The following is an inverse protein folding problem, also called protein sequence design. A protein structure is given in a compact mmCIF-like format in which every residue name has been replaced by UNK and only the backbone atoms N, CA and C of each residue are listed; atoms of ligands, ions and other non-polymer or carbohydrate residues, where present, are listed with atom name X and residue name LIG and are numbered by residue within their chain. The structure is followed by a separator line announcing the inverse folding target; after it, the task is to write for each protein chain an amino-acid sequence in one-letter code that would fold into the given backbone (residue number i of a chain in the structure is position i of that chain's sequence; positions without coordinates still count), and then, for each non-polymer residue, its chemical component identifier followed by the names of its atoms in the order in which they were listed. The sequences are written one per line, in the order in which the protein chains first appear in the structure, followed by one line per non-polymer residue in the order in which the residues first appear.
data_IF_908011683629
#
_entry.id   IF_908011683629
#
_cell.length_a   1.000
_cell.length_b   1.000
_cell.length_c   1.000
_cell.angle_alpha   90.00
_cell.angle_beta   90.00
_cell.angle_gamma   90.00
#
_symmetry.space_group_name_H-M   'P 1'
#
loop_
_entity.id
_entity.type
_entity.pdbx_description
1 polymer ?
#
# COMPACT_ATOMS: atom_id res chain seq x y z
N UNK A 1 1.42 -17.16 -16.05
CA UNK A 1 0.58 -17.15 -15.05
C UNK A 1 1.14 -17.17 -13.77
N UNK A 2 1.95 -17.76 -13.33
CA UNK A 2 2.80 -17.84 -11.56
C UNK A 2 3.34 -16.28 -11.82
N UNK A 3 3.85 -15.88 -12.84
CA UNK A 3 4.28 -14.62 -12.23
C UNK A 3 3.25 -13.30 -12.46
N UNK A 4 2.63 -13.63 -12.75
CA UNK A 4 1.39 -12.42 -12.46
C UNK A 4 0.43 -13.04 -11.52
N UNK A 5 0.61 -13.91 -11.25
CA UNK A 5 -0.30 -14.30 -9.41
C UNK A 5 0.61 -13.75 -8.58
N UNK A 6 1.98 -13.72 -8.87
CA UNK A 6 2.49 -13.52 -7.82
C UNK A 6 2.79 -11.54 -7.74
N UNK A 7 3.06 -11.30 -8.67
CA UNK A 7 2.86 -9.72 -9.20
C UNK A 7 0.99 -9.03 -8.79
N UNK A 8 0.56 -9.70 -8.86
CA UNK A 8 -1.23 -9.27 -7.83
C UNK A 8 -1.28 -9.61 -6.46
N UNK A 9 -0.64 -11.14 -6.23
CA UNK A 9 -0.26 -10.63 -4.99
C UNK A 9 0.30 -9.93 -4.32
N UNK A 10 1.63 -9.29 -4.31
CA UNK A 10 2.48 -8.68 -4.15
C UNK A 10 1.66 -7.03 -3.81
N UNK A 11 1.07 -6.35 -5.09
CA UNK A 11 -0.37 -5.21 -5.04
C UNK A 11 -1.09 -5.67 -3.66
N UNK A 12 -1.51 -6.53 -3.11
CA UNK A 12 -2.03 -6.48 -2.30
C UNK A 12 -1.76 -5.50 -0.57
N UNK A 13 0.17 -5.62 -0.92
CA UNK A 13 1.10 -4.73 0.03
C UNK A 13 0.32 -3.23 0.48
N UNK A 14 -0.47 -3.06 -0.35
CA UNK A 14 -1.35 -1.19 0.11
C UNK A 14 -1.78 -1.48 1.01
N UNK A 15 -2.86 -2.85 1.45
CA UNK A 15 -3.34 -2.61 3.15
C UNK A 15 -3.01 -2.59 4.16
N UNK A 16 -1.21 -2.83 4.31
CA UNK A 16 -0.48 -1.99 5.35
C UNK A 16 -0.13 -0.62 5.45
N UNK A 17 0.07 -0.07 4.08
CA UNK A 17 0.56 1.50 4.09
C UNK A 17 -0.90 2.16 4.08
N UNK A 18 -0.45 3.11 5.24
CA UNK A 18 -1.39 3.96 5.96
C UNK A 18 -0.94 5.37 5.23
N UNK A 19 -0.36 6.02 4.62
CA UNK A 19 -0.42 7.24 3.87
C UNK A 19 -0.63 7.42 2.91
N UNK A 20 -1.83 8.18 2.56
CA UNK A 20 -2.79 8.50 1.36
C UNK A 20 -2.87 9.68 0.64
N UNK A 21 -2.84 9.89 -0.86
CA UNK A 21 -2.88 11.34 -0.95
C UNK A 21 -3.85 11.36 -2.01
N UNK A 22 -4.35 12.37 -2.21
CA UNK A 22 -5.66 12.34 -2.85
C UNK A 22 -7.30 12.11 -3.04
N UNK A 23 -7.93 12.21 -3.67
CA UNK A 23 -9.11 12.14 -3.16
C UNK A 23 -9.78 10.73 -4.09
N UNK A 24 -10.17 9.51 -3.10
CA UNK A 24 -10.75 8.27 -3.55
C UNK A 24 -11.82 8.24 -4.58
N UNK A 25 -11.32 7.19 -5.28
CA UNK A 25 -12.71 7.14 -6.72
C UNK A 25 -12.16 8.27 -8.01
N UNK A 26 -11.16 9.11 -7.35
CA UNK A 26 -10.78 10.07 -8.77
C UNK A 26 -9.89 9.66 -9.21
N UNK A 27 -9.46 9.66 -10.51
CA UNK A 27 -8.36 9.34 -11.45
C UNK A 27 -6.99 10.46 -11.44
N UNK A 28 -5.78 10.44 -10.92
CA UNK A 28 -5.22 11.25 -10.78
C UNK A 28 -4.77 11.62 -12.61
N UNK A 29 -5.25 12.94 -12.74
CA UNK A 29 -4.66 13.85 -13.60
C UNK A 29 -3.61 14.96 -13.73
N UNK A 30 -2.94 15.16 -12.39
CA UNK A 30 -2.26 16.34 -12.38
C UNK A 30 -0.79 15.73 -11.44
N UNK A 31 0.29 16.15 -12.22
CA UNK A 31 1.73 15.87 -11.48
C UNK A 31 2.00 16.64 -9.89
N UNK A 32 0.68 17.43 -9.48
CA UNK A 32 0.72 17.91 -8.20
C UNK A 32 0.21 16.93 -7.71
N UNK A 33 -0.28 15.98 -7.36
CA UNK A 33 -0.59 14.67 -6.87
C UNK A 33 0.45 13.73 -6.37
N UNK A 34 1.48 13.44 -7.62
CA UNK A 34 2.41 12.51 -7.71
C UNK A 34 3.76 13.46 -6.59
N UNK A 35 3.62 15.36 -6.61
CA UNK A 35 4.52 15.71 -5.84
C UNK A 35 4.02 15.72 -4.50
N UNK A 36 2.82 15.35 -4.18
CA UNK A 36 2.16 15.50 -2.71
C UNK A 36 2.74 14.03 -2.27
N UNK A 37 2.25 13.01 -2.89
CA UNK A 37 2.93 11.92 -2.54
C UNK A 37 4.87 11.86 -2.18
N UNK A 38 5.70 12.41 -2.94
CA UNK A 38 6.77 13.11 -2.53
C UNK A 38 6.92 13.84 -1.00
N UNK A 39 6.02 15.15 -0.72
CA UNK A 39 6.13 15.25 0.44
C UNK A 39 5.64 14.65 0.98
N UNK A 40 4.60 13.39 1.47
CA UNK A 40 4.47 12.90 2.51
C UNK A 40 5.44 11.71 2.64
N UNK A 41 6.18 11.45 1.56
CA UNK A 41 7.94 10.52 1.58
C UNK A 41 8.99 11.23 2.51
N UNK A 42 8.98 12.36 2.49
CA UNK A 42 9.71 13.60 2.71
C UNK A 42 9.43 13.78 4.09
N UNK A 43 8.31 14.15 4.15
CA UNK A 43 8.02 14.01 6.01
C UNK A 43 8.26 13.10 6.96
N UNK A 44 8.15 11.94 6.32
CA UNK A 44 8.24 10.28 7.05
C UNK A 44 9.64 9.85 6.44
N UNK A 45 10.97 11.16 6.34
CA UNK A 45 12.23 11.14 6.17
C UNK A 45 12.89 9.81 5.25
N UNK A 46 11.92 9.47 4.55
CA UNK A 46 12.31 8.53 3.64
C UNK A 46 13.61 8.84 2.85
N UNK A 47 14.17 8.23 2.05
CA UNK A 47 15.20 8.72 1.39
C UNK A 47 14.76 9.07 0.05
N UNK A 48 15.36 10.17 -0.61
CA UNK A 48 15.06 10.37 -1.96
C UNK A 48 15.19 9.67 -3.14
N UNK A 49 15.99 8.71 -3.38
CA UNK A 49 16.21 7.78 -4.22
C UNK A 49 16.62 6.40 -3.25
N UNK A 50 15.80 5.26 -4.00
CA UNK A 50 15.19 5.10 -5.20
C UNK A 50 13.60 4.92 -4.78
N UNK A 51 12.96 5.63 -5.68
CA UNK A 51 11.44 5.56 -5.53
C UNK A 51 11.10 5.09 -6.27
N UNK A 52 9.67 4.49 -6.28
CA UNK A 52 8.97 4.19 -7.55
C UNK A 52 7.87 4.67 -7.29
N UNK A 53 7.09 4.38 -8.70
CA UNK A 53 5.48 4.93 -8.98
C UNK A 53 4.72 3.43 -9.34
N UNK A 54 4.04 2.64 -9.03
CA UNK A 54 3.14 2.10 -9.84
C UNK A 54 1.68 2.58 -9.99
N UNK A 55 1.26 2.91 -10.77
CA UNK A 55 0.09 3.40 -11.75
C UNK A 55 -1.06 2.48 -12.71
N UNK A 56 -2.41 2.68 -11.80
CA UNK A 56 -2.68 1.48 -13.50
C UNK A 56 -3.05 2.61 -15.10
N UNK A 57 -3.60 1.97 -16.03
CA UNK A 57 -3.28 2.68 -16.99
C UNK A 57 -4.06 3.48 -17.25
N UNK A 58 -5.49 4.17 -16.92
CA UNK A 58 -6.25 5.07 -16.48
C UNK A 58 -5.34 6.49 -15.94
N UNK A 59 -4.59 5.85 -14.58
CA UNK A 59 -4.50 7.14 -14.24
C UNK A 59 -2.41 7.61 -15.12
N UNK A 60 -2.02 6.20 -15.40
CA UNK A 60 -0.99 6.43 -16.38
C UNK A 60 -1.62 7.38 -17.54
N UNK A 61 -2.55 7.18 -18.15
CA UNK A 61 -3.19 7.80 -19.37
C UNK A 61 -3.29 9.37 -18.71
N UNK A 62 -3.74 9.31 -17.95
CA UNK A 62 -4.30 11.00 -17.02
C UNK A 62 -3.33 11.78 -16.63
N UNK A 63 -1.98 10.94 -16.07
CA UNK A 63 -1.30 11.95 -15.59
C UNK A 63 0.12 12.14 -17.31
N UNK A 64 0.21 11.63 -18.01
CA UNK A 64 0.79 11.73 -19.16
C UNK A 64 -0.08 12.73 -19.99
N UNK A 65 -1.44 12.74 -19.87
CA UNK A 65 -2.11 14.10 -20.05
C UNK A 65 -2.13 15.32 -19.61
N UNK A 66 -2.32 15.69 -18.34
CA UNK A 66 -2.18 16.59 -17.31
C UNK A 66 -0.19 17.18 -17.33
N UNK A 67 0.68 15.98 -17.95
CA UNK A 67 2.14 16.03 -18.10
C UNK A 67 2.60 17.31 -19.23
N UNK A 68 1.33 17.31 -20.07
CA UNK A 68 1.70 18.11 -21.34
C UNK A 68 2.40 19.57 -21.53
N UNK A 69 1.33 19.94 -20.32
CA UNK A 69 1.58 21.49 -20.18
C UNK A 69 2.91 21.87 -19.48
N UNK A 70 3.12 20.53 -18.97
CA UNK A 70 5.10 20.96 -18.16
C UNK A 70 6.16 21.42 -19.26
N UNK A 71 6.63 22.34 -19.86
CA UNK A 71 7.75 22.48 -20.42
C UNK A 71 9.32 22.01 -19.72
N UNK A 72 9.97 21.19 -20.67
CA UNK A 72 11.56 20.93 -20.60
C UNK A 72 11.49 19.40 -19.75
N UNK A 73 12.15 18.12 -19.94
CA UNK A 73 12.77 18.03 -20.69
C UNK A 73 12.80 17.30 -22.17
N UNK A 74 12.98 17.61 -23.11
CA UNK A 74 13.20 17.54 -24.44
C UNK A 74 13.09 15.85 -25.08
N UNK A 75 14.22 15.00 -24.24
CA UNK A 75 14.31 13.49 -24.40
C UNK A 75 13.39 12.96 -23.57
N UNK A 76 13.10 12.99 -22.25
CA UNK A 76 11.41 12.23 -22.01
C UNK A 76 10.28 12.58 -21.99
N UNK A 77 10.46 14.00 -22.78
CA UNK A 77 9.01 14.19 -23.69
C UNK A 77 9.26 13.15 -25.12
N UNK A 78 9.87 12.87 -25.76
CA UNK A 78 10.18 12.47 -26.91
C UNK A 78 9.94 10.71 -26.71
N UNK A 79 10.24 10.71 -25.81
CA UNK A 79 9.95 8.76 -25.45
C UNK A 79 8.90 8.94 -24.40
N UNK A 80 8.13 9.74 -23.81
CA UNK A 80 6.82 9.73 -23.22
C UNK A 80 5.33 9.72 -24.54
N UNK A 81 6.28 10.90 -25.70
CA UNK A 81 4.87 11.40 -26.80
C UNK A 81 5.56 10.02 -27.61
N UNK A 82 6.49 9.13 -27.84
CA UNK A 82 6.53 7.98 -28.73
C UNK A 82 6.22 6.83 -27.71
N UNK A 83 5.93 6.39 -27.13
CA UNK A 83 6.07 5.51 -26.32
C UNK A 83 4.62 5.27 -25.29
N UNK A 84 4.06 6.45 -25.09
CA UNK A 84 2.97 6.65 -24.53
C UNK A 84 3.06 5.96 -22.68
N UNK A 85 4.25 6.15 -22.62
CA UNK A 85 4.37 5.52 -21.25
C UNK A 85 5.60 6.90 -20.17
N UNK A 86 5.48 7.14 -19.11
CA UNK A 86 5.90 7.98 -18.64
C UNK A 86 7.31 7.10 -18.01
N UNK A 87 8.56 7.82 -18.63
CA UNK A 87 9.92 7.88 -18.34
C UNK A 87 10.55 7.73 -17.33
N UNK A 88 11.69 7.21 -17.14
CA UNK A 88 12.97 6.80 -15.91
C UNK A 88 13.00 7.94 -15.45
N UNK A 89 13.28 8.83 -14.30
CA UNK A 89 13.75 9.80 -13.84
C UNK A 89 12.58 11.01 -14.10
N UNK A 90 11.55 11.18 -13.88
CA UNK A 90 10.31 12.38 -13.76
C UNK A 90 9.71 12.39 -12.76
N UNK A 91 9.90 13.86 -11.85
CA UNK A 91 9.65 14.35 -10.65
C UNK A 91 9.98 13.66 -9.50
N UNK A 92 11.33 13.31 -9.54
CA UNK A 92 12.48 12.54 -8.54
C UNK A 92 11.70 11.43 -8.38
N UNK A 93 11.19 11.03 -9.23
CA UNK A 93 10.90 8.86 -9.28
C UNK A 93 11.91 8.51 -10.16
N UNK A 94 12.75 7.58 -9.48
CA UNK A 94 13.56 6.66 -10.20
C UNK A 94 12.66 5.91 -11.29
N UNK A 95 11.53 5.43 -11.52
CA UNK A 95 10.90 4.80 -12.20
C UNK A 95 9.90 4.91 -12.13
N UNK A 96 8.11 5.25 -13.18
CA UNK A 96 7.08 5.22 -13.23
C UNK A 96 6.61 3.85 -14.04
N UNK A 97 6.54 3.09 -13.19
CA UNK A 97 5.56 1.80 -14.06
C UNK A 97 3.79 1.71 -14.31
N UNK A 98 3.29 1.72 -15.56
CA UNK A 98 2.08 0.98 -15.51
C UNK A 98 1.83 -0.33 -15.31
N UNK A 99 1.37 -1.12 -13.96
CA UNK A 99 0.47 -2.37 -13.89
C UNK A 99 -0.59 -2.25 -14.09
N UNK A 100 -1.23 -3.43 -14.73
CA UNK A 100 -2.72 -4.09 -14.66
C UNK A 100 -2.91 -4.50 -13.24
N UNK A 101 -1.49 -5.35 -12.91
CA UNK A 101 -2.10 -6.15 -11.36
C UNK A 101 -2.55 -5.39 -10.49
N UNK A 102 -3.10 -3.89 -10.39
CA UNK A 102 -2.81 -3.00 -9.16
C UNK A 102 -4.57 -3.40 -8.80
N UNK A 103 -4.56 -3.49 -7.70
CA UNK A 103 -5.78 -4.39 -6.94
C UNK A 103 -6.68 -2.89 -7.00
N UNK A 104 -8.13 -3.52 -7.06
CA UNK A 104 -9.41 -2.56 -6.02
C UNK A 104 -9.39 -3.13 -4.88
N UNK A 105 -9.55 -1.61 -4.12
CA UNK A 105 -10.42 -1.60 -2.45
C UNK A 105 -11.15 -1.91 -2.60
N UNK A 106 -11.99 -2.13 -1.94
CA UNK A 106 -13.44 -2.08 -1.37
C UNK A 106 -13.75 -1.90 0.12
N UNK A 107 -13.93 -0.68 -0.02
CA UNK A 107 -14.35 -0.37 1.53
C UNK A 107 -15.22 -0.77 2.52
N UNK A 108 -15.30 -0.90 3.83
CA UNK A 108 -15.95 -1.22 4.39
C UNK A 108 -17.08 -0.41 4.47
N UNK A 109 -18.52 -0.90 5.29
CA UNK A 109 -19.77 -0.41 5.50
C UNK A 109 -20.07 0.76 5.90
N UNK A 110 -18.87 1.39 6.89
CA UNK A 110 -18.38 2.17 7.35
C UNK A 110 -18.74 3.80 6.48
N UNK A 111 -19.72 4.48 7.05
CA UNK A 111 -19.69 5.93 7.48
C UNK A 111 -18.53 6.85 7.25
N UNK A 112 -18.29 7.69 6.42
CA UNK A 112 -16.91 8.20 6.14
C UNK A 112 -16.80 9.53 7.70
N UNK A 113 -18.00 9.72 7.90
CA UNK A 113 -18.14 10.98 9.35
C UNK A 113 -19.01 10.53 9.88
N UNK A 114 -18.54 10.95 11.24
CA UNK A 114 -19.92 10.66 12.25
C UNK A 114 -19.27 9.61 13.22
N UNK A 115 -17.84 9.37 13.23
CA UNK A 115 -17.36 8.67 14.16
C UNK A 115 -16.74 9.32 14.62
N UNK A 116 -16.49 8.67 16.31
CA UNK A 116 -15.58 9.05 16.98
C UNK A 116 -14.43 7.86 17.94
N UNK A 117 -13.85 8.47 18.76
CA UNK A 117 -13.12 7.15 19.23
C UNK A 117 -13.77 7.10 21.13
N UNK A 118 -13.97 6.08 20.66
CA UNK A 118 -14.63 5.84 22.05
C UNK A 118 -14.05 5.24 23.72
N UNK A 119 -12.50 5.72 23.35
CA UNK A 119 -11.92 5.55 24.54
C UNK A 119 -10.08 6.42 24.76
N UNK A 120 -9.76 6.67 25.16
CA UNK A 120 -8.70 7.55 25.11
C UNK A 120 -7.31 6.63 25.07
N UNK A 121 -6.04 6.44 24.36
CA UNK A 121 -5.11 5.88 24.41
C UNK A 121 -4.19 6.54 25.22
N UNK A 122 -3.46 5.54 26.68
CA UNK A 122 -3.05 6.24 27.52
C UNK A 122 -1.85 5.53 27.85
N UNK A 123 -1.47 4.09 27.03
CA UNK A 123 -0.15 3.92 26.86
C UNK A 123 0.77 3.45 25.57
N UNK A 124 1.52 3.86 25.45
CA UNK A 124 2.90 4.15 24.43
C UNK A 124 3.05 2.59 23.87
N UNK A 125 2.92 2.04 22.92
CA UNK A 125 3.25 1.07 21.79
C UNK A 125 1.86 0.58 21.76
N UNK A 126 0.21 1.22 22.04
CA UNK A 126 -0.82 0.56 21.57
C UNK A 126 -1.18 0.32 20.41
N UNK A 127 -1.65 -0.88 20.45
CA UNK A 127 -1.62 -1.15 18.47
C UNK A 127 -3.94 -1.43 18.46
N UNK A 128 -3.95 -0.70 19.51
CA UNK A 128 -5.68 -0.94 19.14
C UNK A 128 -6.12 0.64 19.43
N UNK A 129 -7.06 0.95 18.74
CA UNK A 129 -8.04 1.99 19.08
C UNK A 129 -9.30 1.79 18.99
N UNK A 130 -9.99 2.03 20.19
CA UNK A 130 -11.22 2.21 20.20
C UNK A 130 -12.46 3.05 19.76
N UNK A 131 -13.47 2.66 18.93
CA UNK A 131 -14.36 3.92 17.94
C UNK A 131 -15.83 3.38 18.47
N UNK A 132 -16.58 4.71 18.52
CA UNK A 132 -18.00 4.48 18.18
C UNK A 132 -18.37 4.81 16.82
N UNK A 133 -18.95 4.12 16.08
CA UNK A 133 -19.69 3.70 14.61
C UNK A 133 -20.90 3.71 15.17
N UNK A 134 -21.52 3.72 13.54
CA UNK A 134 -23.20 3.07 13.34
C UNK A 134 -22.88 1.70 13.82
N UNK A 135 -24.01 1.10 14.44
CA UNK A 135 -24.39 -0.62 14.13
C UNK A 135 -24.40 -1.02 12.94
N UNK A 136 -24.13 -2.64 13.44
CA UNK A 136 -23.39 -3.11 12.29
C UNK A 136 -22.63 -2.85 11.21
N UNK A 137 -21.62 -1.88 11.06
CA UNK A 137 -21.16 -1.52 10.07
C UNK A 137 -19.23 -1.83 10.78
N UNK A 138 -18.78 -2.70 9.17
CA UNK A 138 -17.54 -2.81 9.29
C UNK A 138 -16.63 -2.79 8.38
N UNK A 139 -15.36 -2.24 9.66
CA UNK A 139 -14.71 -1.29 8.96
C UNK A 139 -13.09 -2.97 8.64
N UNK A 140 -13.09 -2.52 7.04
CA UNK A 140 -12.01 -3.44 6.26
C UNK A 140 -10.48 -3.53 6.79
N UNK A 141 -9.71 -4.37 6.91
CA UNK A 141 -8.31 -4.25 6.74
C UNK A 141 -7.48 -3.40 5.24
N UNK A 142 -7.36 -2.60 5.96
CA UNK A 142 -6.26 -1.54 4.94
C UNK A 142 -7.49 0.01 4.49
N UNK A 143 -8.60 -0.09 5.52
CA UNK A 143 -9.42 1.39 5.28
C UNK A 143 -8.34 2.02 6.11
N UNK A 144 -8.03 3.23 5.24
CA UNK A 144 -7.75 4.43 6.05
C UNK A 144 -8.33 5.61 6.76
N UNK A 145 -7.82 6.02 8.25
CA UNK A 145 -8.53 6.63 8.79
C UNK A 145 -7.68 8.12 9.26
N UNK A 146 -8.05 9.21 10.07
CA UNK A 146 -7.61 10.37 10.54
C UNK A 146 -8.38 10.28 11.91
N UNK A 147 -7.53 11.25 13.13
CA UNK A 147 -8.11 11.13 14.38
C UNK A 147 -8.25 12.95 14.57
N UNK A 148 -9.34 13.29 14.77
CA UNK A 148 -8.36 14.48 15.23
C UNK A 148 -7.90 15.12 16.13
N UNK A 149 -6.80 15.78 15.98
CA UNK A 149 -6.39 16.20 17.26
C UNK A 149 -4.73 15.31 17.26
N UNK A 150 -4.86 14.50 16.32
CA UNK A 150 -3.16 13.16 16.62
C UNK A 150 -2.79 13.82 15.21
N UNK A 151 -1.66 14.60 15.10
CA UNK A 151 -0.83 15.12 14.54
C UNK A 151 0.08 14.23 13.45
N UNK A 152 0.89 13.52 12.66
CA UNK A 152 1.92 13.43 12.14
C UNK A 152 3.30 13.82 12.72
N UNK A 153 4.32 13.45 13.23
CA UNK A 153 5.44 14.05 13.29
C UNK A 153 6.57 13.62 12.63
N UNK A 154 7.69 14.33 12.81
CA UNK A 154 8.82 14.31 11.89
C UNK A 154 9.58 13.51 12.66
N UNK A 155 9.77 12.09 12.34
CA UNK A 155 10.99 11.16 12.90
C UNK A 155 12.26 11.69 13.77
N UNK A 156 12.74 12.32 13.23
CA UNK A 156 14.02 13.16 13.41
C UNK A 156 13.88 14.33 14.29
N UNK A 157 13.05 15.19 14.54
CA UNK A 157 12.57 16.59 14.75
C UNK A 157 11.50 15.99 16.37
N UNK A 158 11.05 15.52 15.95
CA UNK A 158 9.62 15.15 16.86
C UNK A 158 8.92 16.14 16.99
N UNK A 159 8.86 17.19 16.25
CA UNK A 159 7.72 17.78 15.97
C UNK A 159 6.50 18.08 15.23
N UNK A 160 5.23 18.89 15.36
CA UNK A 160 4.35 18.27 14.62
C UNK A 160 4.82 18.86 12.83
N UNK A 161 3.86 18.05 11.72
CA UNK A 161 4.31 18.52 10.56
C UNK A 161 3.15 19.09 10.12
N UNK A 162 1.93 19.00 11.21
CA UNK A 162 1.18 20.16 10.91
C UNK A 162 -0.37 19.40 10.24
N UNK A 163 -0.29 18.31 9.79
CA UNK A 163 -1.21 17.22 9.16
C UNK A 163 -1.26 15.95 9.74
N UNK A 164 -2.54 15.59 10.02
CA UNK A 164 -3.25 14.57 10.96
C UNK A 164 -2.81 13.54 9.88
N UNK A 165 -2.28 12.52 11.52
CA UNK A 165 -1.61 11.50 11.66
C UNK A 165 -2.95 10.34 10.31
N UNK A 166 -2.80 9.65 9.82
CA UNK A 166 -3.21 8.85 8.91
C UNK A 166 -3.05 7.39 9.46
N UNK A 167 -4.12 6.82 10.22
CA UNK A 167 -3.97 5.51 10.75
C UNK A 167 -4.70 4.31 9.84
N UNK A 168 -3.45 2.88 9.66
CA UNK A 168 -4.68 1.65 8.36
C UNK A 168 -5.20 0.99 9.75
N UNK A 169 -6.49 0.25 8.99
CA UNK A 169 -6.76 -0.82 9.61
C UNK A 169 -5.80 -2.37 9.45
N UNK A 170 -5.02 -2.75 10.63
CA UNK A 170 -5.00 -3.58 10.34
C UNK A 170 -5.51 -5.21 10.12
N UNK A 171 -6.33 -5.26 10.77
CA UNK A 171 -7.40 -6.17 10.25
C UNK A 171 -9.04 -6.14 10.24
N UNK A 172 -9.98 -6.61 9.63
CA UNK A 172 -11.18 -6.54 9.45
C UNK A 172 -11.96 -6.30 10.92
N UNK A 173 -12.83 -5.26 11.26
CA UNK A 173 -13.55 -5.04 12.22
C UNK A 173 -15.15 -4.96 12.03
N UNK A 174 -15.56 -5.57 13.06
CA UNK A 174 -17.28 -5.93 12.51
C UNK A 174 -17.57 -4.62 14.03
N UNK A 175 -18.43 -3.75 14.05
CA UNK A 175 -18.96 -2.93 15.12
C UNK A 175 -19.80 -4.27 15.83
N UNK A 176 -19.82 -4.16 17.15
CA UNK A 176 -20.63 -5.00 18.30
C UNK A 176 -21.59 -3.43 19.00
N UNK A 177 -22.97 -3.50 18.50
CA UNK A 177 -23.95 -2.13 18.47
C UNK A 177 -23.35 -1.06 18.13
N UNK A 178 -22.59 -0.05 18.90
CA UNK A 178 -22.19 0.98 18.30
C UNK A 178 -20.20 1.25 18.75
N UNK A 179 -20.03 0.11 19.05
CA UNK A 179 -18.86 -0.10 19.83
C UNK A 179 -17.90 -0.95 18.56
N UNK A 180 -16.45 -0.36 18.40
CA UNK A 180 -15.74 -1.30 17.25
C UNK A 180 -14.24 -0.98 17.96
N UNK A 181 -13.34 -2.10 18.14
CA UNK A 181 -12.03 -1.84 18.06
C UNK A 181 -11.23 -2.26 16.46
N UNK A 182 -10.50 -1.45 16.37
CA UNK A 182 -9.81 -1.12 15.21
C UNK A 182 -7.91 -1.42 16.05
N UNK A 183 -7.42 -2.68 15.18
CA UNK A 183 -6.01 -2.75 14.95
C UNK A 183 -5.29 -2.01 13.93
N UNK A 184 -4.42 -1.43 14.46
CA UNK A 184 -3.22 -0.43 13.84
C UNK A 184 -2.03 -0.78 14.24
N UNK A 185 -1.09 -0.06 13.62
CA UNK A 185 0.55 -0.23 13.94
C UNK A 185 0.20 0.66 15.38
N UNK A 186 1.79 0.38 15.90
CA UNK A 186 2.22 0.79 17.37
C UNK A 186 2.41 2.27 17.32
N UNK A 187 1.14 3.07 18.61
CA UNK A 187 1.52 4.14 18.38
C UNK A 187 2.58 4.73 19.57
N UNK A 188 3.25 6.05 19.22
CA UNK A 188 3.81 6.84 20.36
C UNK A 188 3.85 8.21 20.18
N UNK A 189 3.64 8.75 21.29
CA UNK A 189 3.64 10.43 21.43
C UNK A 189 5.10 10.89 21.10
N UNK A 190 5.26 12.08 20.70
CA UNK A 190 6.27 13.07 20.45
C UNK A 190 7.55 12.43 21.99
N UNK A 191 7.13 12.24 23.18
CA UNK A 191 7.64 12.31 24.38
C UNK A 191 8.82 10.73 23.99
N UNK A 192 8.36 10.09 22.97
CA UNK A 192 8.79 8.62 22.83
C UNK A 192 9.98 8.90 21.93
N UNK A 193 11.09 8.34 21.85
CA UNK A 193 12.02 7.80 20.67
C UNK A 193 11.40 7.34 19.40
N UNK A 194 10.42 6.74 19.48
CA UNK A 194 9.83 6.24 18.33
C UNK A 194 8.23 7.09 18.22
N UNK A 195 8.50 7.98 18.60
CA UNK A 195 7.32 9.05 18.38
C UNK A 195 6.83 8.52 16.75
N UNK A 196 5.94 8.53 16.82
CA UNK A 196 4.34 7.97 15.22
C UNK A 196 3.56 9.30 15.30
N UNK A 197 2.68 9.90 16.20
CA UNK A 197 2.26 10.55 16.23
C UNK A 197 2.29 11.92 17.93
N UNK A 198 1.90 13.24 17.33
CA UNK A 198 2.52 14.95 18.35
C UNK A 198 1.46 13.97 19.60
N UNK A 199 0.13 13.51 19.63
CA UNK A 199 -0.71 13.06 20.70
C UNK A 199 -1.23 12.06 20.46
N UNK A 200 -1.38 11.20 21.29
CA UNK A 200 -1.95 9.92 21.61
C UNK A 200 -3.80 10.09 21.38
N UNK A 201 -4.35 9.37 20.58
CA UNK A 201 -5.99 9.73 20.79
C UNK A 201 -6.47 9.62 22.16
N UNK A 202 -7.26 10.84 21.90
CA UNK A 202 -7.63 10.56 23.01
C UNK A 202 -9.40 10.65 23.25
N UNK A 203 -9.88 10.43 24.25
CA UNK A 203 -11.67 10.11 23.94
C UNK A 203 -12.54 11.34 23.35
N UNK A 204 -13.06 11.05 22.46
CA UNK A 204 -14.07 11.72 21.96
C UNK A 204 -14.15 12.62 21.00
N UNK A 205 -12.79 12.07 19.96
CA UNK A 205 -12.54 13.14 18.88
C UNK A 205 -13.11 12.45 17.52
N UNK A 206 -13.45 13.21 16.71
CA UNK A 206 -14.03 12.82 15.53
C UNK A 206 -12.63 12.17 14.64
N UNK A 207 -12.97 11.01 14.15
CA UNK A 207 -12.56 10.10 13.10
C UNK A 207 -13.62 10.25 12.04
N UNK A 208 -12.21 10.35 10.92
CA UNK A 208 -13.10 10.47 9.61
C UNK A 208 -11.79 9.42 8.37
N UNK A 209 -12.93 8.73 8.30
CA UNK A 209 -12.21 8.00 7.30
C UNK A 209 -12.20 7.90 5.68
N UNK A 210 -10.81 7.44 5.38
CA UNK A 210 -10.46 7.13 3.87
C UNK A 210 -11.74 6.92 2.83
N UNK A 211 -12.66 7.70 2.06
CA UNK A 211 -13.38 7.64 1.01
C UNK A 211 -15.04 6.81 1.79
N UNK A 212 -15.64 6.80 0.15
CA UNK A 212 -17.18 6.19 1.00
C UNK A 212 -17.54 4.84 1.27
N UNK A 213 -18.91 5.03 2.11
CA UNK A 213 -18.87 3.45 2.32
C UNK A 213 -19.50 2.61 1.46
N UNK A 214 -18.86 1.49 1.26
CA UNK A 214 -19.09 0.37 0.03
C UNK A 214 -18.89 0.69 -1.69
N UNK A 215 -17.63 1.63 -1.67
CA UNK A 215 -17.09 2.62 -2.38
C UNK A 215 -15.68 1.76 -2.81
N UNK A 216 -15.87 1.57 -4.29
CA UNK A 216 -14.46 0.87 -5.01
C UNK A 216 -13.74 1.67 -5.69
N UNK A 217 -12.39 1.57 -5.92
CA UNK A 217 -11.36 2.23 -5.84
C UNK A 217 -9.89 1.63 -6.74
N UNK A 218 -9.16 2.23 -7.54
CA UNK A 218 -7.95 1.12 -7.94
C UNK A 218 -7.12 1.93 -6.70
N UNK A 219 -6.07 1.14 -6.40
CA UNK A 219 -4.79 1.59 -5.31
C UNK A 219 -3.55 1.75 -6.42
N UNK A 220 -3.40 2.79 -6.74
CA UNK A 220 -2.31 3.15 -6.96
C UNK A 220 -0.90 3.09 -5.81
N UNK A 221 0.27 2.78 -6.03
CA UNK A 221 1.25 2.61 -5.17
C UNK A 221 2.33 3.90 -5.50
N UNK A 222 3.11 4.49 -4.70
CA UNK A 222 4.36 5.03 -4.57
C UNK A 222 5.06 4.11 -3.13
N UNK A 223 6.27 3.99 -3.61
CA UNK A 223 7.24 3.30 -2.30
C UNK A 223 8.49 3.76 -2.91
N UNK A 224 9.60 3.44 -1.65
CA UNK A 224 10.85 3.54 -1.76
C UNK A 224 11.34 2.24 -1.71
N UNK A 225 12.08 1.66 -2.69
CA UNK A 225 12.89 0.40 -2.50
C UNK A 225 12.38 -0.52 -1.21
N UNK A 226 13.06 -0.37 -0.17
CA UNK A 226 13.34 -0.90 1.26
C UNK A 226 11.65 -0.54 2.11
N UNK A 227 10.51 -0.28 1.22
CA UNK A 227 9.19 -0.50 1.79
C UNK A 227 8.56 -1.52 2.18
N UNK A 228 8.93 -2.46 1.20
CA UNK A 228 8.32 -3.80 0.71
C UNK A 228 9.30 -4.76 0.18
N UNK A 229 9.43 -5.99 1.03
CA UNK A 229 10.29 -6.84 0.65
C UNK A 229 9.53 -8.43 0.21
N UNK A 230 10.00 -8.69 -1.12
CA UNK A 230 10.02 -10.08 -1.58
C UNK A 230 10.93 -11.11 -1.77
N UNK A 231 10.22 -12.55 -0.94
CA UNK A 231 11.43 -13.17 -1.04
C UNK A 231 10.86 -14.76 -1.76
N UNK A 232 11.59 -15.70 -1.96
CA UNK A 232 11.61 -16.57 -2.76
C UNK A 232 12.76 -17.56 -1.73
N UNK A 233 12.30 -18.97 -1.61
CA UNK A 233 12.35 -19.89 -0.83
C UNK A 233 12.29 -21.03 -1.94
N UNK A 234 13.46 -21.69 -1.40
CA UNK A 234 14.07 -22.98 -2.85
C UNK A 234 13.18 -24.31 -1.99
N UNK A 235 12.23 -24.69 -2.88
CA UNK A 235 11.50 -25.77 -2.80
C UNK A 235 12.53 -27.31 -2.57
N UNK A 236 12.88 -28.05 -1.60
CA UNK A 236 13.56 -29.13 -1.59
C UNK A 236 12.78 -30.16 -3.22
N UNK A 237 13.87 -31.05 -3.62
CA UNK A 237 13.72 -31.77 -4.95
C UNK A 237 13.53 -32.78 -4.55
N UNK A 238 12.11 -33.53 -4.46
CA UNK A 238 12.42 -35.09 -4.43
C UNK A 238 12.72 -35.96 -5.38
N UNK A 239 13.56 -36.76 -4.31
CA UNK A 239 13.71 -37.84 -5.34
C UNK A 239 13.63 -39.33 -5.54
N UNK A 240 13.82 -39.77 -6.36
CA UNK A 240 12.65 -40.90 -7.20
C UNK A 240 11.56 -40.85 -7.86
N UNK A 241 11.37 -39.69 -8.87
CA UNK A 241 10.58 -39.04 -9.58
C UNK A 241 11.14 -39.22 -11.15
N UNK A 242 10.29 -39.47 -12.20
CA UNK A 242 10.69 -39.28 -13.58
C UNK A 242 11.83 -38.10 -13.89
N UNK A 243 10.85 -36.85 -13.65
CA UNK A 243 12.14 -35.78 -13.61
C UNK A 243 11.78 -34.96 -12.57
N UNK A 244 12.70 -34.25 -12.01
CA UNK A 244 12.80 -32.85 -11.36
C UNK A 244 13.63 -32.09 -11.79
N UNK A 245 13.43 -30.56 -11.49
CA UNK A 245 14.68 -29.46 -12.21
C UNK A 245 13.83 -28.31 -11.31
N UNK A 246 15.07 -27.52 -11.14
CA UNK A 246 15.04 -26.01 -10.71
C UNK A 246 15.52 -25.73 -11.68
N UNK A 247 14.71 -24.14 -11.78
CA UNK A 247 15.33 -22.97 -12.46
C UNK A 247 14.94 -21.36 -11.84
N UNK A 248 15.91 -21.14 -11.99
CA UNK A 248 15.88 -19.28 -11.82
C UNK A 248 15.31 -18.51 -12.82
N UNK A 249 14.12 -17.78 -12.49
CA UNK A 249 14.15 -16.76 -13.84
C UNK A 249 13.45 -15.02 -13.02
N UNK A 250 14.19 -14.10 -13.60
CA UNK A 250 13.81 -12.85 -12.91
C UNK A 250 14.20 -12.75 -11.08
N UNK A 251 14.48 -13.73 -10.65
CA UNK A 251 15.02 -13.79 -9.39
C UNK A 251 13.71 -14.77 -8.31
N UNK A 252 13.23 -15.66 -9.09
CA UNK A 252 12.02 -16.32 -8.59
C UNK A 252 12.89 -17.84 -9.10
N UNK A 253 12.53 -18.23 -7.80
CA UNK A 253 12.99 -19.72 -7.48
C UNK A 253 12.00 -20.50 -8.54
N UNK A 254 11.75 -21.60 -9.44
CA UNK A 254 10.69 -22.21 -9.65
C UNK A 254 11.44 -23.70 -9.55
N UNK A 255 10.45 -24.25 -9.16
CA UNK A 255 10.46 -26.42 -9.12
C UNK A 255 9.75 -26.95 -9.95
N UNK A 256 10.19 -27.81 -10.98
CA UNK A 256 9.31 -28.30 -12.13
C UNK A 256 9.48 -30.02 -11.20
N UNK A 257 7.87 -30.35 -11.45
CA UNK A 257 8.03 -31.66 -11.09
C UNK A 257 7.44 -32.78 -11.52
N UNK A 258 7.41 -33.70 -12.46
CA UNK A 258 7.08 -34.65 -13.56
C UNK A 258 7.21 -36.36 -12.78
N UNK A 259 5.63 -36.85 -12.82
CA UNK A 259 5.85 -38.12 -12.63
C UNK A 259 4.93 -38.68 -13.83
N UNK A 260 5.06 -40.31 -13.54
CA UNK A 260 4.27 -41.46 -14.63
C UNK A 260 3.37 -42.23 -13.80
N UNK A 261 1.97 -41.97 -13.95
CA UNK A 261 1.06 -42.75 -12.93
C UNK A 261 0.32 -44.06 -13.72
N UNK A 262 1.29 -44.89 -13.19
CA UNK A 262 1.26 -46.20 -14.36
C UNK A 262 -0.59 -46.99 -14.01
N UNK A 263 -1.43 -46.18 -13.62
CA UNK A 263 -2.99 -46.87 -13.01
C UNK A 263 -3.44 -46.02 -14.29
N UNK A 264 -3.36 -44.90 -14.69
CA UNK A 264 -4.27 -43.99 -15.32
C UNK A 264 -3.24 -43.76 -16.88
N UNK A 265 -2.01 -44.36 -16.54
CA UNK A 265 -1.56 -43.87 -17.89
C UNK A 265 -0.99 -42.29 -18.28
N UNK A 266 -1.07 -41.42 -17.15
CA UNK A 266 -0.45 -40.38 -17.28
C UNK A 266 0.31 -39.69 -17.06
N UNK A 267 1.36 -38.51 -17.38
CA UNK A 267 2.17 -37.94 -17.41
C UNK A 267 2.16 -36.87 -16.61
N UNK A 268 1.06 -36.46 -15.36
CA UNK A 268 1.43 -35.66 -14.03
C UNK A 268 2.56 -34.44 -13.93
N UNK A 269 2.22 -33.03 -14.55
CA UNK A 269 3.35 -32.28 -14.17
C UNK A 269 2.96 -31.20 -13.48
N UNK A 270 3.70 -30.66 -12.35
CA UNK A 270 3.68 -29.67 -11.17
C UNK A 270 4.84 -28.68 -11.44
N UNK A 271 4.12 -27.51 -11.70
CA UNK A 271 5.42 -26.11 -11.78
C UNK A 271 5.14 -25.39 -10.05
N UNK A 272 5.98 -25.14 -8.86
CA UNK A 272 5.63 -25.28 -7.51
C UNK A 272 6.73 -23.58 -7.80
N UNK A 273 6.18 -22.35 -6.48
CA UNK A 273 7.02 -21.16 -6.28
C UNK A 273 6.63 -21.29 -4.86
N UNK A 274 7.78 -21.28 -3.98
CA UNK A 274 7.28 -20.62 -2.51
C UNK A 274 7.95 -19.18 -2.36
N UNK A 275 6.76 -18.25 -2.15
CA UNK A 275 7.13 -16.93 -2.26
C UNK A 275 6.70 -16.17 -0.96
N UNK A 276 7.07 -15.15 -0.66
CA UNK A 276 6.64 -14.18 0.60
C UNK A 276 6.36 -12.75 0.37
N UNK A 277 5.75 -12.07 0.56
CA UNK A 277 5.69 -10.57 0.79
C UNK A 277 5.53 -10.16 2.07
N UNK A 278 6.33 -9.17 2.40
CA UNK A 278 5.95 -8.05 3.48
C UNK A 278 6.73 -7.00 3.34
N UNK A 279 5.67 -5.84 4.08
CA UNK A 279 5.86 -4.40 4.11
C UNK A 279 6.74 -3.82 5.40
N UNK A 280 7.96 -3.93 4.96
CA UNK A 280 8.82 -4.34 6.37
C UNK A 280 8.56 -2.15 7.05
N UNK A 281 8.88 -1.40 6.02
CA UNK A 281 8.13 -0.01 6.22
C UNK A 281 7.20 0.57 5.96
N UNK A 282 6.10 0.49 6.24
CA UNK A 282 4.61 1.28 5.44
C UNK A 282 4.77 2.50 5.66
N UNK A 283 6.02 3.34 6.71
CA UNK A 283 5.63 4.85 6.09
C UNK A 283 6.52 5.16 4.84
N UNK A 284 7.56 4.37 4.35
CA UNK A 284 8.08 4.58 3.20
C UNK A 284 7.12 4.39 1.80
N UNK A 285 6.13 3.74 2.27
CA UNK A 285 5.07 3.65 1.01
C UNK A 285 4.06 4.85 1.30
N UNK A 286 3.13 5.15 -0.17
CA UNK A 286 2.00 5.83 -0.46
C UNK A 286 1.06 5.64 -1.26
N UNK A 287 0.02 5.44 -0.78
CA UNK A 287 -1.06 4.98 -1.76
C UNK A 287 -2.07 6.46 -2.32
N UNK A 288 -1.66 6.62 -3.69
CA UNK A 288 -1.76 7.66 -4.41
C UNK A 288 -2.96 7.56 -5.78
N UNK A 289 -4.13 8.46 -4.90
CA UNK A 289 -5.40 8.86 -6.10
C UNK A 289 -5.54 10.12 -6.51
N UNK A 290 -6.43 10.67 -7.28
CA UNK A 290 -6.86 12.01 -7.92
C UNK A 290 -6.93 13.18 -7.44
#
# INVERSE_FOLDING_TARGET
QLASSIDADVANSYKYIGNTVGTPGTTPSTSLVLLQAQQKLNENAAVMSPRYATVNPAANAGLVEGMKGLFNPTDTISKQFKNGMMGTGVLGYDEINMSQSIKQFTTGTRGATGNSTSAAVTAEGATTIALTVANGVTIKQGDVFTVADSSAVNPQTRESTGSLFQFVAAADATASGTSVTVTVAPMYSANHALATVDVLPQNGKAVVFVGAASSQYAQNLVYHKDAITFATADLLLPQGVDMAARAVHNGISLRIVRQYDINNDRMPCRIDVLYGYSVIRPQMGVRLWG
#
